data_IF_466594336290
#
_entry.id   IF_466594336290
#
_cell.length_a   1.000
_cell.length_b   1.000
_cell.length_c   1.000
_cell.angle_alpha   90.00
_cell.angle_beta   90.00
_cell.angle_gamma   90.00
#
_symmetry.space_group_name_H-M   'P 1'
#
loop_
_entity.id
_entity.type
_entity.pdbx_description
1 polymer ?
#
# COMPACT_ATOMS: atom_id res chain seq x y z
N UNK A 1 17.58 22.83 -15.15
CA UNK A 1 17.35 21.17 -15.49
C UNK A 1 16.57 21.58 -16.93
N UNK A 2 17.03 21.01 -18.11
CA UNK A 2 15.89 21.08 -19.32
C UNK A 2 14.86 20.19 -19.36
N UNK A 3 13.89 20.21 -20.24
CA UNK A 3 12.37 19.47 -20.20
C UNK A 3 12.54 17.81 -20.59
N UNK A 4 13.59 17.90 -21.28
CA UNK A 4 14.29 16.51 -21.86
C UNK A 4 14.80 15.72 -19.92
N UNK A 5 15.40 16.87 -19.44
CA UNK A 5 16.50 15.90 -17.82
C UNK A 5 15.41 15.46 -17.51
N UNK A 6 14.10 16.27 -17.30
CA UNK A 6 12.50 16.09 -16.57
C UNK A 6 12.25 14.67 -16.59
N UNK A 7 11.79 14.46 -18.03
CA UNK A 7 11.18 13.60 -18.76
C UNK A 7 12.63 12.19 -18.20
N UNK A 8 13.35 12.14 -18.25
CA UNK A 8 14.71 11.05 -18.05
C UNK A 8 14.41 11.19 -16.70
N UNK A 9 14.27 11.55 -15.82
CA UNK A 9 13.82 11.64 -14.78
C UNK A 9 12.45 11.25 -13.93
N UNK A 10 11.69 11.23 -14.46
CA UNK A 10 10.28 10.53 -14.42
C UNK A 10 10.90 9.28 -14.62
N UNK A 11 11.15 8.65 -15.71
CA UNK A 11 11.23 7.33 -16.11
C UNK A 11 12.14 6.59 -15.48
N UNK A 12 13.17 7.12 -14.68
CA UNK A 12 14.06 7.01 -13.86
C UNK A 12 13.67 6.61 -12.66
N UNK A 13 12.79 7.59 -11.84
CA UNK A 13 11.55 7.52 -10.62
C UNK A 13 10.65 5.88 -10.80
N UNK A 14 9.78 6.35 -12.29
CA UNK A 14 9.22 5.52 -12.39
C UNK A 14 9.78 3.78 -12.05
N UNK A 15 10.60 3.53 -12.82
CA UNK A 15 10.99 2.45 -12.38
C UNK A 15 11.54 2.04 -11.02
N UNK A 16 12.29 2.78 -10.51
CA UNK A 16 12.57 2.50 -9.04
C UNK A 16 11.19 2.43 -8.02
N UNK A 17 10.10 3.25 -8.52
CA UNK A 17 9.00 3.23 -7.94
C UNK A 17 8.00 1.80 -7.63
N UNK A 18 8.15 1.25 -9.01
CA UNK A 18 7.48 -0.25 -9.82
C UNK A 18 8.39 -1.03 -8.81
N UNK A 19 9.40 -0.76 -8.89
CA UNK A 19 11.10 -1.95 -8.42
C UNK A 19 10.33 -1.93 -6.36
N UNK A 20 10.00 -0.93 -5.98
CA UNK A 20 9.87 -0.57 -4.74
C UNK A 20 8.04 -1.22 -4.23
N UNK A 21 7.60 -0.30 -4.80
CA UNK A 21 5.87 -1.15 -4.79
C UNK A 21 6.29 -3.01 -4.85
N UNK A 22 6.69 -3.45 -6.08
CA UNK A 22 6.58 -4.98 -6.01
C UNK A 22 7.47 -5.75 -4.70
N UNK A 23 8.40 -5.34 -3.66
CA UNK A 23 8.89 -5.60 -2.61
C UNK A 23 8.05 -5.64 -1.89
N UNK A 24 7.62 -4.10 -2.09
CA UNK A 24 6.54 -3.97 -0.65
C UNK A 24 5.03 -4.87 -0.82
N UNK A 25 4.34 -5.54 -1.90
CA UNK A 25 3.76 -6.20 -1.99
C UNK A 25 4.35 -7.36 -1.70
N UNK A 26 5.13 -7.88 -2.16
CA UNK A 26 5.71 -9.21 -2.11
C UNK A 26 5.97 -9.21 -0.58
N UNK A 27 6.43 -8.66 0.05
CA UNK A 27 6.43 -8.85 1.41
C UNK A 27 5.34 -8.64 2.23
N UNK A 28 4.07 -7.99 1.43
CA UNK A 28 2.68 -7.80 2.56
C UNK A 28 1.87 -8.78 2.15
N UNK A 29 1.95 -9.86 0.98
CA UNK A 29 1.20 -10.91 0.94
C UNK A 29 1.74 -12.32 1.72
N UNK A 30 2.92 -11.97 2.34
CA UNK A 30 3.01 -13.02 3.42
C UNK A 30 2.56 -12.44 4.58
N UNK A 31 2.11 -11.72 5.06
CA UNK A 31 1.36 -10.82 6.38
C UNK A 31 0.15 -10.92 5.99
N UNK A 32 -0.88 -10.56 5.39
CA UNK A 32 -1.74 -10.98 5.10
C UNK A 32 -1.79 -11.70 3.82
N UNK A 33 -2.24 -13.13 3.80
CA UNK A 33 -2.28 -14.68 3.08
C UNK A 33 -3.77 -14.54 2.83
N UNK A 34 -4.75 -13.78 3.12
CA UNK A 34 -6.11 -14.75 3.55
C UNK A 34 -6.70 -13.10 2.70
N UNK A 35 -6.16 -12.08 2.65
CA UNK A 35 -6.43 -10.81 1.93
C UNK A 35 -6.81 -10.72 0.51
N UNK A 36 -7.87 -10.13 -0.42
CA UNK A 36 -7.99 -10.23 -1.87
C UNK A 36 -7.68 -8.46 -2.01
N UNK A 37 -7.00 -8.07 -3.11
CA UNK A 37 -6.60 -7.15 -3.26
C UNK A 37 -8.00 -6.49 -4.30
N UNK A 38 -8.60 -5.50 -4.08
CA UNK A 38 -9.69 -4.61 -4.40
C UNK A 38 -8.83 -3.90 -6.00
N UNK A 39 -9.55 -4.63 -7.19
CA UNK A 39 -9.24 -3.74 -8.22
C UNK A 39 -7.84 -4.48 -8.84
N UNK A 40 -7.97 -5.40 -9.54
CA UNK A 40 -6.97 -6.16 -10.44
C UNK A 40 -6.40 -5.46 -11.83
N UNK A 41 -7.12 -4.04 -12.11
CA UNK A 41 -7.39 -4.03 -13.89
C UNK A 41 -6.38 -2.80 -13.92
N UNK A 42 -6.10 -2.16 -12.89
CA UNK A 42 -5.20 -0.49 -13.18
C UNK A 42 -4.37 -0.28 -11.68
N UNK A 43 -3.15 -1.09 -11.22
CA UNK A 43 -2.62 -0.70 -10.11
C UNK A 43 -2.72 -0.76 -9.00
N UNK A 44 -2.22 -1.48 -7.92
CA UNK A 44 -2.49 -1.44 -6.46
C UNK A 44 -1.80 0.14 -6.13
N UNK A 45 -1.75 1.01 -6.71
CA UNK A 45 -1.83 2.54 -6.12
C UNK A 45 -1.96 2.39 -4.80
N UNK A 46 -0.91 2.75 -3.92
CA UNK A 46 -1.15 2.48 -2.29
C UNK A 46 -1.50 3.94 -2.15
N UNK A 47 -2.68 4.73 -2.12
CA UNK A 47 -2.99 5.62 -0.69
C UNK A 47 -1.44 6.19 -0.18
N UNK A 48 -1.16 7.17 -1.13
CA UNK A 48 0.24 7.84 -0.38
C UNK A 48 -0.68 8.99 0.45
N UNK A 49 0.04 9.39 2.04
CA UNK A 49 -0.63 10.45 2.40
C UNK A 49 -2.24 9.75 3.22
N UNK A 50 -2.48 8.96 4.15
CA UNK A 50 -3.33 8.61 4.78
C UNK A 50 -4.35 9.65 5.39
N UNK A 51 -4.10 10.89 5.15
CA UNK A 51 -4.92 11.60 5.63
C UNK A 51 -6.62 11.40 5.76
N UNK A 52 -7.33 10.78 4.72
CA UNK A 52 -8.62 10.29 4.63
C UNK A 52 -8.88 8.76 5.68
N UNK A 53 -7.92 8.61 6.23
CA UNK A 53 -8.14 6.68 7.08
C UNK A 53 -7.95 7.76 8.85
N UNK A 54 -9.02 7.01 9.40
CA UNK A 54 -8.38 6.78 10.95
C UNK A 54 -6.95 6.89 11.64
N UNK A 55 -6.40 5.44 10.75
CA UNK A 55 -5.14 4.93 11.02
C UNK A 55 -3.68 5.76 10.29
N UNK A 56 -3.02 6.60 10.94
CA UNK A 56 -1.97 7.05 10.74
C UNK A 56 -0.86 6.27 10.06
N UNK A 57 0.08 5.84 8.56
CA UNK A 57 0.30 5.20 7.72
C UNK A 57 1.34 5.94 7.11
N UNK A 58 2.21 4.89 6.95
CA UNK A 58 2.91 5.24 5.02
C UNK A 58 2.60 5.14 4.24
N UNK A 59 1.64 3.83 3.82
CA UNK A 59 1.18 3.61 2.76
C UNK A 59 0.13 2.74 3.03
N UNK A 60 -1.10 2.96 2.21
CA UNK A 60 -2.56 2.20 2.59
C UNK A 60 -2.57 1.44 1.39
N UNK A 61 -3.31 0.13 1.58
CA UNK A 61 -3.69 -0.81 0.28
C UNK A 61 -5.29 -1.11 0.29
N UNK A 62 -5.94 -1.17 -1.07
CA UNK A 62 -7.20 -1.44 -1.15
C UNK A 62 -7.30 -3.08 -0.79
N UNK A 63 -7.91 -3.67 0.27
CA UNK A 63 -8.03 -4.97 0.10
C UNK A 63 -9.68 -5.23 0.74
N UNK A 64 -9.84 -6.45 0.68
CA UNK A 64 -11.11 -7.55 1.19
C UNK A 64 -10.18 -8.12 1.99
N UNK A 65 -10.60 -8.36 3.27
CA UNK A 65 -9.98 -9.31 4.34
C UNK A 65 -11.60 -9.51 4.85
N UNK A 66 -11.20 -10.97 5.01
CA UNK A 66 -12.35 -12.08 5.39
C UNK A 66 -13.60 -11.24 5.21
N UNK A 67 -13.98 -10.84 3.83
CA UNK A 67 -15.63 -10.53 3.34
C UNK A 67 -15.72 -9.04 3.46
N UNK A 68 -14.64 -8.31 4.67
CA UNK A 68 -14.87 -7.23 4.70
C UNK A 68 -13.77 -6.08 3.66
N UNK A 69 -14.36 -5.07 2.86
CA UNK A 69 -13.10 -4.41 2.32
C UNK A 69 -12.93 -2.87 3.54
N UNK A 70 -11.91 -2.84 2.77
CA UNK A 70 -10.87 -1.98 4.15
C UNK A 70 -9.33 -1.36 2.87
N UNK A 71 -8.61 -1.03 3.92
CA UNK A 71 -7.36 -0.62 3.37
C UNK A 71 -6.31 -1.40 4.32
N UNK A 72 -5.55 -2.20 3.85
CA UNK A 72 -4.09 -2.93 4.91
C UNK A 72 -3.47 -1.30 5.17
N UNK A 73 -3.12 -0.81 6.10
CA UNK A 73 -2.13 0.28 6.57
C UNK A 73 -0.84 -0.26 6.73
N UNK A 74 -0.13 0.07 6.64
CA UNK A 74 1.57 -0.05 6.74
C UNK A 74 2.14 1.39 7.76
N UNK A 75 2.38 0.95 9.27
CA UNK A 75 2.92 2.15 9.85
C UNK A 75 4.07 2.05 10.25
N UNK A 76 3.96 3.46 10.75
CA UNK A 76 5.81 3.91 10.60
C UNK A 76 6.94 2.92 11.69
N UNK A 77 6.04 2.03 12.33
CA UNK A 77 7.19 0.94 13.10
C UNK A 77 7.38 -0.53 12.06
N UNK A 78 6.83 -0.38 11.40
CA UNK A 78 6.21 -1.59 10.23
C UNK A 78 5.30 -2.52 10.76
N UNK A 79 4.34 -2.26 11.10
CA UNK A 79 3.52 -3.00 11.50
C UNK A 79 2.29 -2.55 11.05
N UNK A 80 1.78 -3.90 10.58
CA UNK A 80 0.58 -3.68 9.39
C UNK A 80 -1.08 -3.86 10.16
N UNK A 81 -1.64 -3.02 9.98
CA UNK A 81 -3.08 -3.33 10.46
C UNK A 81 -4.78 -3.35 9.25
N UNK A 82 -5.05 -3.76 9.59
CA UNK A 82 -6.45 -3.57 8.36
C UNK A 82 -7.20 -2.67 8.93
N UNK A 83 -8.07 -1.60 8.27
CA UNK A 83 -8.93 -0.38 8.95
C UNK A 83 -9.89 -0.86 7.33
N UNK A 84 -11.26 -1.02 8.20
CA UNK A 84 -12.55 -1.48 7.65
C UNK A 84 -13.28 -0.24 7.01
N UNK A 85 -14.29 0.01 6.37
CA UNK A 85 -14.75 0.85 5.75
C UNK A 85 -15.52 1.57 7.28
N UNK A 86 -15.84 1.05 8.11
CA UNK A 86 -16.86 1.03 9.67
C UNK A 86 -15.29 1.99 10.14
N UNK A 87 -14.19 1.72 10.28
CA UNK A 87 -13.46 2.35 10.40
C UNK A 87 -12.76 1.09 12.13
N UNK A 88 -12.90 -0.18 11.48
CA UNK A 88 -12.63 -0.91 12.77
C UNK A 88 -11.32 -1.06 12.42
N UNK A 89 -10.26 -1.48 13.47
CA UNK A 89 -9.02 -1.74 13.04
C UNK A 89 -8.55 -3.15 13.71
N UNK A 90 -7.88 -3.95 12.61
CA UNK A 90 -7.36 -5.41 12.94
C UNK A 90 -6.14 -5.05 12.66
N UNK A 91 -4.71 -5.67 14.02
CA UNK A 91 -4.03 -6.30 14.20
C UNK A 91 -3.56 -7.21 12.70
N UNK A 92 -2.95 -6.98 11.57
CA UNK A 92 -2.50 -8.36 10.84
C UNK A 92 -1.17 -8.63 11.22
N UNK A 93 -0.36 -7.85 11.64
CA UNK A 93 0.97 -8.43 11.86
C UNK A 93 2.29 -7.20 11.72
N UNK A 94 3.33 -7.68 10.92
CA UNK A 94 4.89 -6.78 11.14
C UNK A 94 5.28 -7.14 9.80
N UNK A 95 6.15 -5.99 9.01
CA UNK A 95 6.78 -6.33 8.05
C UNK A 95 8.48 -5.86 8.69
N UNK A 96 8.64 -7.70 8.66
CA UNK A 96 10.14 -8.12 9.24
C UNK A 96 11.36 -7.28 8.77
#
# INVERSE_FOLDING_TARGET
MQIMDKVKRMRDIGDEYESLLNDVLNALFKVIPNCMALNMDDSLMPVYAISALKTQGLLAFPYNCGGKPGYVVIKQDGSVVFEDMDGEIQEMGKLA
#
